data_IF_821190240801
#
_entry.id   IF_821190240801
#
_cell.length_a   1.000
_cell.length_b   1.000
_cell.length_c   1.000
_cell.angle_alpha   90.00
_cell.angle_beta   90.00
_cell.angle_gamma   90.00
#
_symmetry.space_group_name_H-M   'P 1'
#
loop_
_entity.id
_entity.type
_entity.pdbx_description
1 polymer ?
#
# COMPACT_ATOMS: atom_id res chain seq x y z
N UNK A 1 24.32 -16.91 -9.19
CA UNK A 1 23.01 -16.33 -10.01
C UNK A 1 22.90 -14.73 -9.63
N UNK A 2 23.36 -13.63 -10.48
CA UNK A 2 22.80 -12.39 -10.12
C UNK A 2 21.27 -12.39 -10.02
N UNK A 3 20.75 -11.91 -8.77
CA UNK A 3 19.49 -11.62 -8.30
C UNK A 3 19.47 -9.92 -8.63
N UNK A 4 18.62 -9.86 -9.61
CA UNK A 4 18.57 -8.13 -9.97
C UNK A 4 17.63 -7.85 -9.16
N UNK A 5 17.62 -6.64 -8.78
CA UNK A 5 17.05 -6.44 -7.38
C UNK A 5 15.15 -5.76 -7.76
N UNK A 6 14.96 -6.20 -8.70
CA UNK A 6 13.50 -6.64 -9.14
C UNK A 6 12.45 -7.38 -8.54
N UNK A 7 13.61 -8.73 -8.03
CA UNK A 7 12.71 -9.99 -7.17
C UNK A 7 12.51 -9.96 -6.06
N UNK A 8 13.56 -8.55 -5.12
CA UNK A 8 13.06 -8.96 -3.96
C UNK A 8 12.01 -8.53 -3.18
N UNK A 9 11.38 -7.10 -4.17
CA UNK A 9 10.29 -6.00 -3.36
C UNK A 9 8.83 -6.94 -4.08
N UNK A 10 8.09 -7.66 -3.43
CA UNK A 10 6.54 -8.32 -3.58
C UNK A 10 5.12 -7.33 -3.52
N UNK A 11 4.82 -7.13 -4.96
CA UNK A 11 3.40 -6.28 -4.94
C UNK A 11 2.27 -7.01 -4.91
N UNK A 12 2.56 -8.85 -4.64
CA UNK A 12 1.29 -9.40 -5.21
C UNK A 12 0.25 -9.36 -3.98
N UNK A 13 0.49 -9.15 -2.55
CA UNK A 13 -0.46 -9.15 -1.59
C UNK A 13 -1.33 -8.10 -1.82
N UNK A 14 -1.34 -7.43 -2.69
CA UNK A 14 -2.22 -6.31 -2.89
C UNK A 14 -3.44 -6.72 -3.72
N UNK A 15 -3.22 -7.79 -4.36
CA UNK A 15 -4.39 -8.66 -5.10
C UNK A 15 -5.63 -9.03 -4.14
N UNK A 16 -4.88 -9.31 -2.79
CA UNK A 16 -5.62 -10.01 -1.83
C UNK A 16 -5.59 -8.93 -0.40
N UNK A 17 -5.38 -7.20 -0.71
CA UNK A 17 -5.28 -6.45 0.31
C UNK A 17 -6.29 -6.52 1.30
N UNK A 18 -8.21 -6.59 0.44
CA UNK A 18 -8.68 -6.42 2.12
C UNK A 18 -8.81 -7.48 2.73
N UNK A 19 -8.56 -8.77 2.29
CA UNK A 19 -8.24 -9.50 3.46
C UNK A 19 -7.23 -9.50 4.31
N UNK A 20 -5.73 -8.11 3.98
CA UNK A 20 -4.91 -7.98 4.68
C UNK A 20 -5.43 -7.20 5.53
N UNK A 21 -6.31 -6.29 5.32
CA UNK A 21 -6.57 -4.89 5.93
C UNK A 21 -7.84 -5.36 7.33
N UNK A 22 -8.96 -6.58 6.71
CA UNK A 22 -9.34 -7.57 7.39
C UNK A 22 -8.45 -8.56 8.65
N UNK A 23 -6.93 -8.91 8.68
CA UNK A 23 -6.25 -9.67 9.26
C UNK A 23 -6.46 -8.02 10.44
N UNK A 24 -5.62 -6.89 10.28
CA UNK A 24 -5.32 -5.76 10.48
C UNK A 24 -5.89 -5.42 11.66
N UNK A 25 -7.53 -5.18 11.17
CA UNK A 25 -8.53 -5.20 12.24
C UNK A 25 -8.78 -5.93 12.92
N UNK A 26 -8.90 -7.25 13.34
CA UNK A 26 -8.44 -8.39 13.76
C UNK A 26 -7.59 -8.60 14.61
N UNK A 27 -6.83 -8.50 14.20
CA UNK A 27 -5.30 -8.01 15.51
C UNK A 27 -5.24 -7.51 16.28
N UNK A 28 -5.83 -5.91 16.34
CA UNK A 28 -6.53 -4.57 16.65
C UNK A 28 -7.02 -5.06 17.75
N UNK A 29 -8.66 -5.44 17.42
CA UNK A 29 -9.37 -6.30 18.23
C UNK A 29 -8.68 -7.30 19.47
N UNK A 30 -8.09 -8.33 19.00
CA UNK A 30 -7.26 -9.08 19.69
C UNK A 30 -6.30 -8.20 20.46
N UNK A 31 -5.66 -7.61 20.22
CA UNK A 31 -4.57 -6.60 20.91
C UNK A 31 -5.66 -6.11 21.95
N UNK A 32 -6.21 -4.73 21.65
CA UNK A 32 -7.16 -4.57 22.58
C UNK A 32 -7.93 -5.47 23.70
N UNK A 33 -8.25 -6.30 23.32
CA UNK A 33 -8.92 -7.03 24.39
C UNK A 33 -7.81 -8.22 25.35
N UNK A 34 -6.54 -7.86 25.17
CA UNK A 34 -5.39 -8.46 25.69
C UNK A 34 -6.08 -10.26 25.72
N UNK A 35 -6.56 -10.66 24.98
CA UNK A 35 -7.01 -12.03 24.04
C UNK A 35 -6.04 -13.42 24.60
N UNK A 36 -5.09 -12.74 24.28
CA UNK A 36 -3.79 -13.72 23.98
C UNK A 36 -2.86 -13.71 25.02
N UNK A 37 -2.93 -13.36 26.05
CA UNK A 37 -1.91 -12.82 26.92
C UNK A 37 -0.35 -12.61 25.98
N UNK A 38 -0.10 -12.58 25.09
CA UNK A 38 1.15 -12.64 24.40
C UNK A 38 2.16 -11.12 24.72
N UNK A 39 3.51 -11.50 24.92
CA UNK A 39 4.65 -10.71 25.37
C UNK A 39 5.74 -10.96 24.65
N UNK A 40 6.10 -9.86 24.34
CA UNK A 40 7.57 -9.68 23.48
C UNK A 40 9.17 -9.97 24.37
N UNK A 41 9.45 -10.45 24.35
CA UNK A 41 10.99 -10.98 25.19
C UNK A 41 11.88 -10.49 24.40
N UNK A 42 11.81 -9.85 22.77
CA UNK A 42 12.42 -9.06 22.11
C UNK A 42 12.49 -7.46 22.67
N UNK A 43 11.82 -7.26 23.12
CA UNK A 43 11.41 -5.76 23.00
C UNK A 43 10.62 -5.42 24.92
N UNK A 44 11.34 -6.52 25.81
CA UNK A 44 10.56 -6.47 26.94
C UNK A 44 10.88 -4.89 28.11
N UNK A 45 11.77 -4.39 27.16
CA UNK A 45 12.04 -2.92 27.64
C UNK A 45 10.97 -1.65 27.23
N UNK A 46 10.26 -1.21 27.63
CA UNK A 46 9.29 0.39 27.09
C UNK A 46 10.07 1.44 26.43
N UNK A 47 11.38 1.66 26.82
CA UNK A 47 12.37 2.14 25.99
C UNK A 47 12.54 2.70 24.72
N UNK A 48 12.26 1.62 24.06
CA UNK A 48 13.03 1.81 22.33
C UNK A 48 11.84 1.90 21.64
N UNK A 49 11.23 2.60 20.59
CA UNK A 49 10.33 3.11 19.83
C UNK A 49 10.64 2.71 18.75
N UNK A 50 9.41 2.09 17.86
CA UNK A 50 9.53 1.53 16.60
C UNK A 50 8.38 2.59 15.72
N UNK A 51 8.43 3.49 14.92
CA UNK A 51 8.58 4.75 14.55
C UNK A 51 7.26 5.64 15.72
N UNK A 52 5.78 5.94 15.96
CA UNK A 52 5.59 6.46 17.34
C UNK A 52 5.22 5.67 18.30
N UNK A 53 5.27 4.31 17.87
CA UNK A 53 4.97 3.31 18.93
C UNK A 53 5.92 2.52 20.11
N UNK A 54 5.40 2.18 20.83
CA UNK A 54 6.34 1.31 21.58
C UNK A 54 6.94 0.40 20.68
N UNK A 55 8.28 -0.28 20.79
CA UNK A 55 8.65 -1.58 20.08
C UNK A 55 8.25 -2.95 20.31
N UNK A 56 7.80 -2.54 22.35
CA UNK A 56 6.66 -4.12 22.37
C UNK A 56 5.41 -3.99 21.91
N UNK A 57 4.94 -3.04 22.40
CA UNK A 57 3.60 -2.64 21.22
C UNK A 57 3.87 -2.81 19.76
N UNK A 58 4.29 -2.72 18.81
CA UNK A 58 4.79 -3.26 17.53
C UNK A 58 5.28 -4.71 17.33
N UNK A 59 5.69 -5.61 18.30
CA UNK A 59 6.27 -6.79 18.60
C UNK A 59 4.78 -7.40 18.82
N UNK A 60 4.33 -7.45 20.34
CA UNK A 60 3.09 -7.89 20.01
C UNK A 60 2.24 -7.97 19.50
N UNK A 61 1.74 -6.48 18.69
CA UNK A 61 0.74 -6.62 17.06
C UNK A 61 1.35 -7.58 15.93
N UNK A 62 2.51 -7.52 15.95
CA UNK A 62 3.34 -8.36 14.97
C UNK A 62 2.94 -9.62 15.06
N UNK A 63 3.05 -10.64 16.01
CA UNK A 63 3.14 -11.45 16.69
C UNK A 63 1.41 -11.70 16.60
N UNK A 64 0.79 -10.95 16.55
CA UNK A 64 -0.92 -11.38 16.88
C UNK A 64 -1.00 -11.21 15.94
N UNK A 65 -1.01 -10.59 14.53
CA UNK A 65 -1.35 -10.32 13.11
C UNK A 65 -0.51 -11.63 12.22
N UNK A 66 0.92 -12.33 12.30
CA UNK A 66 1.24 -13.33 11.67
C UNK A 66 0.10 -14.65 12.37
N UNK A 67 0.06 -14.53 13.34
CA UNK A 67 -1.02 -15.84 14.20
C UNK A 67 -2.48 -15.40 13.47
N UNK A 68 -3.03 -14.12 13.25
CA UNK A 68 -4.36 -13.87 12.74
C UNK A 68 -4.24 -14.40 11.15
N UNK A 69 -3.74 -14.43 10.08
CA UNK A 69 -3.13 -14.52 9.23
C UNK A 69 -3.01 -15.66 8.90
N UNK A 70 -2.48 -16.75 9.65
CA UNK A 70 -2.32 -18.27 9.85
C UNK A 70 -3.79 -19.23 10.18
N UNK A 71 -4.32 -18.20 10.99
CA UNK A 71 -5.64 -18.94 11.30
C UNK A 71 -6.67 -18.16 10.56
N UNK A 72 -6.71 -17.66 9.95
CA UNK A 72 -7.55 -17.40 8.99
C UNK A 72 -7.60 -17.78 7.32
N UNK A 73 -6.54 -17.94 7.11
CA UNK A 73 -6.37 -18.79 5.99
C UNK A 73 -7.52 -20.10 5.77
N UNK A 74 -7.99 -20.06 4.49
CA UNK A 74 -9.43 -21.09 4.29
C UNK A 74 -8.43 -22.22 3.48
N UNK A 75 -9.16 -23.31 3.72
CA UNK A 75 -9.02 -24.94 2.64
C UNK A 75 -8.02 -25.66 3.33
N UNK A 76 -7.43 -26.85 2.42
CA UNK A 76 -6.70 -27.63 2.54
C UNK A 76 -5.18 -27.57 2.61
N UNK A 77 -4.56 -26.15 2.15
CA UNK A 77 -3.18 -25.61 2.61
C UNK A 77 -2.68 -25.60 3.89
N UNK A 78 -1.70 -25.64 4.30
CA UNK A 78 -0.75 -24.88 5.40
C UNK A 78 -0.92 -23.86 6.16
N UNK A 79 -1.35 -24.19 7.40
CA UNK A 79 -2.18 -22.91 8.10
C UNK A 79 -0.33 -22.33 8.53
N UNK A 80 0.64 -22.13 7.36
CA UNK A 80 1.63 -21.03 7.71
C UNK A 80 2.00 -19.77 6.57
N UNK A 81 2.58 -19.18 6.64
CA UNK A 81 2.87 -17.68 5.97
C UNK A 81 3.63 -18.03 4.98
N UNK A 82 3.02 -17.88 3.53
CA UNK A 82 3.90 -17.94 2.39
C UNK A 82 4.28 -16.56 1.84
N UNK A 83 5.11 -16.25 1.12
CA UNK A 83 5.93 -15.02 0.20
C UNK A 83 4.95 -14.04 0.26
N UNK A 84 3.64 -13.90 0.28
CA UNK A 84 2.40 -12.63 -0.21
C UNK A 84 2.63 -12.47 1.12
N UNK A 85 2.35 -13.27 2.36
CA UNK A 85 2.06 -12.74 3.72
C UNK A 85 3.07 -11.74 4.17
N UNK A 86 4.18 -12.32 3.79
CA UNK A 86 5.65 -11.84 4.70
C UNK A 86 5.88 -10.58 3.80
N UNK A 87 5.19 -10.70 2.49
CA UNK A 87 5.42 -9.00 1.80
C UNK A 87 4.70 -8.34 2.29
N UNK A 88 3.26 -8.55 2.63
CA UNK A 88 2.57 -7.72 3.57
C UNK A 88 2.77 -7.52 5.13
N UNK A 89 3.72 -8.07 5.67
CA UNK A 89 4.03 -7.85 6.86
C UNK A 89 5.49 -7.36 6.86
N UNK A 90 6.01 -6.86 5.93
CA UNK A 90 6.77 -6.20 5.57
C UNK A 90 6.41 -4.68 5.68
N UNK A 91 5.66 -4.78 4.81
CA UNK A 91 5.27 -3.58 4.51
C UNK A 91 4.69 -2.92 5.97
N UNK A 92 3.86 -3.69 6.49
CA UNK A 92 3.28 -3.23 7.61
C UNK A 92 3.80 -2.65 8.95
N UNK A 93 5.14 -3.35 8.81
CA UNK A 93 6.18 -2.67 9.76
C UNK A 93 6.89 -1.17 9.04
N UNK A 94 6.98 -1.33 7.91
CA UNK A 94 7.70 0.02 7.42
C UNK A 94 7.08 0.71 7.00
N UNK A 95 5.51 0.78 7.14
CA UNK A 95 4.34 1.74 7.74
C UNK A 95 4.40 2.03 8.75
N UNK A 96 4.56 1.70 9.76
CA UNK A 96 4.75 1.82 11.40
C UNK A 96 6.06 2.73 11.25
N UNK A 97 7.50 2.37 10.87
CA UNK A 97 8.35 2.95 11.79
C UNK A 97 8.38 4.20 10.85
N UNK A 98 7.91 4.63 9.33
CA UNK A 98 7.74 5.31 8.69
C UNK A 98 6.64 6.68 9.52
N UNK A 99 5.76 5.99 10.30
CA UNK A 99 4.45 6.97 10.52
C UNK A 99 5.42 7.96 11.70
N UNK A 100 6.68 8.19 12.26
CA UNK A 100 6.79 9.16 13.20
C UNK A 100 8.32 9.76 12.27
N UNK A 101 8.80 11.04 13.11
CA UNK A 101 10.30 11.19 12.81
C UNK A 101 10.97 11.42 14.28
N UNK A 102 11.48 10.04 15.02
CA UNK A 102 11.71 9.89 15.84
C UNK A 102 13.42 9.21 16.10
N UNK A 103 14.36 10.05 16.39
CA UNK A 103 15.77 9.33 16.32
C UNK A 103 16.17 8.27 17.12
N UNK A 104 15.57 7.64 17.54
CA UNK A 104 15.37 6.45 18.67
C UNK A 104 14.92 5.24 17.50
N UNK A 105 14.27 4.85 16.54
CA UNK A 105 13.89 4.01 16.20
C UNK A 105 14.61 2.64 15.65
N UNK A 106 14.29 1.70 16.03
CA UNK A 106 14.97 0.51 15.33
C UNK A 106 14.39 0.38 14.01
N UNK A 107 15.62 -0.48 13.08
CA UNK A 107 14.89 -0.13 11.68
C UNK A 107 14.20 -1.87 11.71
N UNK A 108 13.55 -2.08 10.38
CA UNK A 108 12.92 -3.24 10.25
C UNK A 108 14.01 -4.58 10.21
N UNK A 109 14.84 -4.48 9.53
CA UNK A 109 16.20 -5.43 9.98
C UNK A 109 16.68 -5.61 11.18
N UNK A 110 16.50 -4.76 12.51
CA UNK A 110 16.85 -4.75 13.87
C UNK A 110 16.01 -5.77 14.11
N UNK A 111 14.58 -5.24 13.71
CA UNK A 111 13.35 -5.88 14.70
C UNK A 111 13.18 -7.12 13.99
N UNK A 112 14.17 -7.73 12.57
CA UNK A 112 13.74 -9.05 12.34
C UNK A 112 14.62 -9.89 13.00
N UNK A 113 16.05 -9.22 13.44
CA UNK A 113 17.36 -9.87 13.99
C UNK A 113 16.93 -10.62 15.43
N UNK A 114 16.20 -9.21 16.06
CA UNK A 114 16.28 -9.80 17.97
C UNK A 114 14.50 -10.44 17.39
N UNK A 115 13.90 -10.86 17.08
CA UNK A 115 12.14 -11.44 16.87
C UNK A 115 12.76 -13.07 16.22
N UNK A 116 13.97 -12.65 15.50
CA UNK A 116 14.60 -14.36 15.22
C UNK A 116 15.34 -14.98 16.39
N UNK A 117 16.17 -14.13 17.30
CA UNK A 117 17.39 -14.69 18.15
C UNK A 117 15.88 -15.35 19.43
N UNK A 118 15.06 -14.37 19.60
CA UNK A 118 14.80 -13.62 21.57
C UNK A 118 13.23 -14.70 21.20
N UNK A 119 12.36 -14.73 20.10
CA UNK A 119 11.07 -15.30 20.29
C UNK A 119 10.91 -16.59 19.29
N UNK A 120 11.24 -17.66 20.47
CA UNK A 120 11.08 -19.18 20.02
C UNK A 120 9.91 -19.63 19.35
N UNK A 121 9.01 -19.00 19.41
CA UNK A 121 8.01 -19.43 18.30
C UNK A 121 8.52 -18.69 16.48
N UNK A 122 8.99 -17.86 16.38
CA UNK A 122 9.66 -17.56 15.60
C UNK A 122 11.17 -18.20 14.98
N UNK A 123 11.43 -18.88 15.29
CA UNK A 123 12.70 -19.63 14.61
C UNK A 123 13.14 -18.58 14.22
N UNK A 124 14.67 -18.64 13.77
CA UNK A 124 15.07 -17.88 12.62
C UNK A 124 15.04 -18.16 11.12
N UNK A 125 15.01 -19.76 11.32
CA UNK A 125 14.73 -19.85 9.94
C UNK A 125 13.30 -19.29 8.99
N UNK A 126 12.03 -19.00 10.21
CA UNK A 126 10.61 -17.94 10.07
C UNK A 126 10.63 -17.14 8.88
N UNK A 127 12.09 -16.39 9.64
CA UNK A 127 11.60 -14.44 9.10
C UNK A 127 13.04 -14.68 8.27
N UNK A 128 14.19 -15.34 8.46
CA UNK A 128 15.06 -14.53 7.70
C UNK A 128 15.52 -14.02 6.00
N UNK A 129 15.75 -12.68 6.41
CA UNK A 129 15.99 -12.30 4.65
C UNK A 129 14.31 -11.47 4.26
N UNK A 130 13.04 -11.84 5.18
CA UNK A 130 11.84 -11.55 4.71
C UNK A 130 11.38 -10.11 5.01
N UNK A 131 12.01 -9.30 6.49
CA UNK A 131 11.64 -8.28 6.60
C UNK A 131 13.12 -7.61 6.60
N UNK A 132 13.11 -6.74 6.12
CA UNK A 132 13.88 -5.57 5.66
C UNK A 132 13.34 -4.13 5.78
N UNK A 133 14.22 -3.02 5.84
CA UNK A 133 14.35 -1.59 5.65
C UNK A 133 13.45 -1.55 3.83
N UNK A 134 12.33 -1.30 3.46
CA UNK A 134 11.73 -0.69 2.25
C UNK A 134 12.77 0.29 1.53
N UNK A 135 13.41 0.51 0.06
CA UNK A 135 13.73 1.83 0.11
C UNK A 135 12.56 3.05 -0.10
N UNK A 136 12.62 4.52 -0.05
CA UNK A 136 11.54 5.20 -0.41
C UNK A 136 10.73 4.90 -1.63
N UNK A 137 11.53 4.61 -2.57
CA UNK A 137 10.70 4.42 -4.00
C UNK A 137 9.56 3.54 -3.91
N UNK A 138 10.45 2.28 -3.31
CA UNK A 138 9.20 0.32 -3.35
C UNK A 138 7.96 0.87 -2.13
N UNK A 139 8.37 1.80 -1.22
CA UNK A 139 7.57 1.83 -0.19
C UNK A 139 6.34 3.32 -0.72
N UNK A 140 6.67 4.26 -1.12
CA UNK A 140 6.21 5.23 -2.11
C UNK A 140 5.17 4.56 -2.73
N UNK A 141 5.40 3.86 -3.66
CA UNK A 141 4.58 2.65 -4.67
C UNK A 141 3.48 1.93 -3.94
N UNK A 142 4.20 1.43 -2.35
CA UNK A 142 3.16 0.70 -1.65
C UNK A 142 2.00 1.77 -1.34
N UNK A 143 2.64 2.58 -0.55
CA UNK A 143 1.13 3.71 -0.20
C UNK A 143 0.68 4.31 -1.32
N UNK A 144 1.23 4.38 -2.65
CA UNK A 144 0.11 4.78 -3.86
C UNK A 144 -0.84 3.33 -4.16
N UNK A 145 -0.57 1.87 -4.16
CA UNK A 145 -1.82 1.28 -3.83
C UNK A 145 -2.49 0.86 -2.71
N UNK A 146 -1.95 1.18 -1.97
CA UNK A 146 -2.62 1.42 -0.50
C UNK A 146 -3.88 2.86 -0.71
N UNK A 147 -3.58 3.66 -0.96
CA UNK A 147 -4.33 4.68 -1.61
C UNK A 147 -6.16 4.85 -2.35
N UNK A 148 -5.15 4.27 -3.27
CA UNK A 148 -5.97 3.57 -4.34
C UNK A 148 -7.27 2.45 -4.43
N UNK A 149 -6.85 1.51 -3.31
CA UNK A 149 -7.64 0.62 -2.39
C UNK A 149 -8.71 1.85 -1.28
N UNK A 150 -7.95 2.51 -0.90
CA UNK A 150 -8.92 3.63 0.42
C UNK A 150 -9.89 4.43 -0.54
N UNK A 151 -9.67 4.93 -1.50
CA UNK A 151 -10.02 5.66 -2.73
C UNK A 151 -11.18 4.99 -3.34
N UNK A 152 -10.76 3.86 -3.56
CA UNK A 152 -12.15 3.33 -4.34
C UNK A 152 -12.90 2.78 -3.12
N UNK A 153 -13.03 2.14 -2.33
CA UNK A 153 -13.74 2.11 -0.91
C UNK A 153 -14.70 3.41 -0.80
N UNK A 154 -14.49 4.59 -0.85
CA UNK A 154 -14.80 5.80 -0.32
C UNK A 154 -15.67 5.88 -1.56
N UNK A 155 -15.42 5.83 -2.91
CA UNK A 155 -16.19 6.36 -4.04
C UNK A 155 -17.54 5.23 -3.82
N UNK A 156 -17.20 4.02 -3.35
CA UNK A 156 -18.04 3.37 -3.47
C UNK A 156 -19.39 3.33 -2.23
N UNK A 157 -18.86 4.35 -1.07
CA UNK A 157 -19.37 4.77 -0.17
C UNK A 157 -20.26 6.19 -0.51
N UNK A 158 -19.62 6.64 -1.16
CA UNK A 158 -19.79 8.40 -1.80
C UNK A 158 -21.27 8.02 -2.64
N UNK A 159 -21.36 6.96 -3.66
CA UNK A 159 -22.18 6.56 -5.01
C UNK A 159 -23.27 6.18 -4.42
N UNK A 160 -23.31 4.59 -3.38
CA UNK A 160 -23.84 4.42 -2.80
C UNK A 160 -25.21 5.25 -1.94
N UNK A 161 -24.98 6.47 -1.65
CA UNK A 161 -25.43 7.19 -0.96
C UNK A 161 -26.45 8.18 -1.59
N UNK A 162 -26.31 8.04 -3.51
CA UNK A 162 -26.81 9.14 -4.15
C UNK A 162 -27.93 8.92 -4.81
N UNK A 163 -28.60 7.59 -4.10
CA UNK A 163 -30.02 7.48 -4.32
C UNK A 163 -30.16 7.00 -5.39
N UNK A 164 -31.34 6.86 -5.87
CA UNK A 164 -31.52 6.78 -7.47
C UNK A 164 -31.66 7.82 -8.76
N UNK A 165 -31.21 8.95 -8.34
CA UNK A 165 -30.98 10.19 -9.36
C UNK A 165 -29.67 10.12 -9.72
N UNK A 166 -29.81 10.67 -11.43
CA UNK A 166 -28.70 10.68 -12.00
C UNK A 166 -27.88 12.15 -11.61
N UNK A 167 -26.68 12.12 -11.37
CA UNK A 167 -25.55 13.13 -10.85
C UNK A 167 -24.11 13.11 -10.96
N UNK A 168 -23.49 14.63 -11.49
CA UNK A 168 -22.12 14.33 -11.77
C UNK A 168 -21.38 13.98 -10.78
N UNK A 169 -20.23 13.05 -11.14
CA UNK A 169 -19.86 11.91 -9.77
C UNK A 169 -18.09 12.45 -9.92
N UNK A 170 -17.96 12.68 -11.29
CA UNK A 170 -16.44 13.57 -11.05
C UNK A 170 -15.47 13.53 -10.04
N UNK A 171 -15.73 14.72 -8.91
CA UNK A 171 -15.33 15.25 -7.88
C UNK A 171 -15.51 13.76 -6.77
N UNK A 172 -15.90 12.64 -7.11
CA UNK A 172 -15.79 11.57 -6.38
C UNK A 172 -14.33 10.55 -6.66
N UNK A 173 -14.74 11.21 -7.75
CA UNK A 173 -13.56 10.17 -8.32
C UNK A 173 -11.95 10.88 -8.84
N UNK A 174 -11.96 12.15 -8.34
CA UNK A 174 -10.54 13.04 -8.85
C UNK A 174 -9.64 12.39 -8.40
N UNK A 175 -9.43 12.33 -6.22
CA UNK A 175 -9.17 11.18 -6.23
C UNK A 175 -8.22 10.33 -6.73
N UNK A 176 -9.01 9.12 -6.95
CA UNK A 176 -8.86 7.91 -7.50
C UNK A 176 -8.04 8.43 -8.74
N UNK A 177 -8.21 9.13 -10.09
CA UNK A 177 -7.58 9.15 -10.75
C UNK A 177 -6.25 9.87 -10.90
N UNK A 178 -6.38 10.60 -9.75
CA UNK A 178 -5.05 11.58 -9.61
C UNK A 178 -4.03 10.55 -8.95
N UNK A 179 -4.52 9.60 -8.08
CA UNK A 179 -3.31 8.48 -7.66
C UNK A 179 -2.94 7.83 -8.34
N UNK A 180 -3.74 7.48 -9.40
CA UNK A 180 -3.67 6.52 -10.75
C UNK A 180 -2.76 7.36 -11.65
N UNK A 181 -2.63 8.43 -12.21
CA UNK A 181 -2.05 8.78 -13.02
C UNK A 181 -0.52 9.03 -12.18
N UNK A 182 -0.01 9.25 -11.18
CA UNK A 182 1.01 8.89 -10.43
C UNK A 182 1.33 8.07 -10.42
N UNK A 183 0.25 6.81 -10.58
CA UNK A 183 1.43 5.67 -10.78
C UNK A 183 1.85 4.86 -11.92
N UNK A 184 0.51 5.07 -12.39
CA UNK A 184 0.56 5.02 -14.14
C UNK A 184 1.64 5.64 -15.05
N UNK A 185 2.12 6.56 -14.40
CA UNK A 185 3.63 7.63 -15.34
C UNK A 185 4.99 6.73 -14.93
N UNK A 186 4.49 5.87 -13.37
CA UNK A 186 5.92 4.79 -13.21
C UNK A 186 5.96 3.86 -13.92
N UNK A 187 5.25 3.41 -14.62
CA UNK A 187 4.62 1.90 -15.44
C UNK A 187 5.01 2.57 -17.03
N UNK A 188 5.98 2.97 -17.60
CA UNK A 188 5.95 3.06 -19.02
C UNK A 188 6.34 1.52 -20.23
N UNK A 189 6.53 0.27 -18.98
CA UNK A 189 6.27 -0.99 -19.97
C UNK A 189 5.23 -1.65 -17.82
N UNK A 190 4.15 -2.60 -18.77
CA UNK A 190 3.46 -3.39 -17.81
C UNK A 190 4.33 -4.30 -17.22
N UNK A 191 5.73 -4.48 -16.66
CA UNK A 191 6.26 -5.83 -16.58
C UNK A 191 7.18 -5.94 -15.19
N UNK A 192 7.05 -4.67 -14.90
CA UNK A 192 7.27 -4.71 -12.88
C UNK A 192 6.49 -5.44 -11.66
N UNK A 193 6.63 -5.51 -10.90
CA UNK A 193 5.34 -6.10 -10.14
C UNK A 193 4.47 -5.16 -9.53
N UNK A 194 5.24 -3.89 -9.56
CA UNK A 194 4.73 -2.94 -9.09
C UNK A 194 3.38 -2.87 -10.23
N UNK A 195 3.78 -2.42 -11.30
CA UNK A 195 3.01 -2.31 -12.21
C UNK A 195 1.99 -3.49 -12.73
N UNK A 196 2.09 -4.68 -12.32
CA UNK A 196 1.35 -5.53 -12.20
C UNK A 196 0.10 -5.31 -11.50
N UNK A 197 0.57 -5.00 -10.45
CA UNK A 197 0.03 -5.06 -9.24
C UNK A 197 -1.39 -3.62 -9.67
N UNK A 198 -0.37 -2.49 -10.07
CA UNK A 198 -1.49 -1.26 -10.77
C UNK A 198 -2.27 -1.75 -11.50
N UNK A 199 -1.87 -2.32 -12.71
CA UNK A 199 -2.93 -3.11 -13.62
C UNK A 199 -3.93 -3.80 -12.67
N UNK A 200 -3.91 -4.46 -11.46
CA UNK A 200 -4.89 -5.36 -11.20
C UNK A 200 -6.04 -4.44 -10.48
N UNK A 201 -5.44 -3.07 -9.97
CA UNK A 201 -6.44 -2.34 -9.36
C UNK A 201 -7.34 -1.15 -10.87
N UNK A 202 -6.46 -0.80 -12.05
CA UNK A 202 -7.15 -0.69 -13.19
C UNK A 202 -8.37 -2.03 -13.16
N UNK A 203 -7.76 -3.28 -13.69
CA UNK A 203 -9.20 -4.16 -14.04
C UNK A 203 -10.38 -3.89 -12.84
N UNK A 204 -9.98 -4.18 -11.69
CA UNK A 204 -10.77 -3.86 -10.42
C UNK A 204 -11.71 -2.48 -10.46
N UNK A 205 -11.70 -1.42 -11.06
CA UNK A 205 -11.62 -0.19 -11.45
C UNK A 205 -12.79 -0.47 -12.52
N UNK A 206 -12.31 -0.84 -13.37
CA UNK A 206 -12.75 -0.96 -14.99
C UNK A 206 -14.30 -2.10 -14.59
N UNK A 207 -14.06 -3.01 -13.90
CA UNK A 207 -15.09 -4.13 -13.70
C UNK A 207 -16.34 -3.34 -12.43
N UNK A 208 -15.78 -2.83 -11.36
CA UNK A 208 -16.35 -2.41 -10.54
C UNK A 208 -17.33 -1.02 -10.84
N UNK A 209 -16.37 -0.15 -11.46
CA UNK A 209 -16.96 1.18 -11.42
C UNK A 209 -17.91 1.17 -12.85
N UNK A 210 -16.65 0.87 -13.70
CA UNK A 210 -17.13 0.91 -15.24
C UNK A 210 -17.94 -0.28 -15.79
N UNK A 211 -17.98 -1.37 -15.27
CA UNK A 211 -18.87 -2.79 -15.66
C UNK A 211 -20.30 -2.33 -16.04
N UNK A 212 -20.62 -3.75 -16.57
CA UNK A 212 -22.00 -3.51 -16.54
C UNK A 212 -22.53 -3.57 -15.15
N UNK A 213 -23.44 -3.50 -14.66
CA UNK A 213 -24.10 -3.16 -13.33
C UNK A 213 -23.26 -2.49 -12.20
N UNK A 214 -21.94 -1.35 -12.58
CA UNK A 214 -21.12 -0.95 -12.19
C UNK A 214 -21.71 0.51 -11.41
N UNK A 215 -21.12 1.17 -10.28
CA UNK A 215 -21.86 2.09 -9.38
C UNK A 215 -21.88 3.13 -10.20
N UNK A 216 -20.87 3.47 -11.50
CA UNK A 216 -20.92 4.90 -12.22
C UNK A 216 -22.38 5.00 -12.77
N UNK A 217 -23.51 3.88 -13.68
CA UNK A 217 -24.69 3.73 -13.94
C UNK A 217 -25.33 5.02 -13.48
N UNK A 218 -24.96 5.42 -12.28
CA UNK A 218 -26.19 6.71 -11.69
C UNK A 218 -25.28 8.22 -11.81
N UNK A 219 -24.04 8.26 -12.53
CA UNK A 219 -22.82 8.99 -12.67
C UNK A 219 -23.24 9.41 -14.43
N UNK A 220 -23.95 10.77 -14.39
CA UNK A 220 -24.09 11.54 -16.11
C UNK A 220 -23.26 12.06 -16.56
N UNK A 221 -21.73 11.40 -15.97
CA UNK A 221 -20.24 12.20 -16.30
C UNK A 221 -19.72 10.66 -16.54
N UNK A 222 -20.19 9.82 -16.87
CA UNK A 222 -19.43 8.57 -16.48
C UNK A 222 -18.72 8.44 -18.02
N UNK A 223 -18.34 9.39 -19.03
CA UNK A 223 -17.18 9.42 -19.61
C UNK A 223 -16.03 9.79 -19.02
N UNK A 224 -15.91 11.00 -18.18
CA UNK A 224 -14.99 11.62 -17.56
C UNK A 224 -15.18 10.92 -16.25
N UNK A 225 -14.85 9.41 -16.05
CA UNK A 225 -14.29 8.39 -15.15
C UNK A 225 -13.56 7.74 -15.75
N UNK A 226 -12.88 7.58 -16.99
CA UNK A 226 -11.55 6.84 -17.80
C UNK A 226 -10.69 7.34 -17.18
N UNK A 227 -10.02 6.03 -16.92
CA UNK A 227 -8.70 6.14 -16.10
C UNK A 227 -7.85 6.27 -17.92
N UNK A 228 -6.92 7.07 -17.40
CA UNK A 228 -5.56 7.53 -18.43
C UNK A 228 -5.03 6.42 -18.86
N UNK A 229 -4.50 6.48 -19.95
CA UNK A 229 -3.26 5.32 -20.56
C UNK A 229 -2.27 6.04 -19.69
N UNK A 230 -0.79 5.23 -20.19
CA UNK A 230 0.43 5.91 -20.21
C UNK A 230 0.51 7.13 -21.01
N UNK A 231 0.09 7.16 -22.35
CA UNK A 231 0.19 7.64 -23.37
C UNK A 231 -0.49 9.11 -22.87
N UNK A 232 -1.49 8.67 -22.14
CA UNK A 232 -2.55 10.43 -22.28
C UNK A 232 -1.81 11.60 -21.54
N UNK A 233 -1.05 10.41 -20.27
CA UNK A 233 -0.53 11.31 -19.19
C UNK A 233 0.95 11.83 -19.64
N UNK A 234 2.22 11.00 -20.64
CA UNK A 234 2.83 11.29 -21.18
C UNK A 234 3.05 12.78 -21.51
N UNK A 235 1.74 12.76 -22.58
CA UNK A 235 1.07 14.13 -23.62
C UNK A 235 1.02 15.34 -22.72
N UNK A 236 0.26 15.01 -21.67
CA UNK A 236 -0.54 16.14 -20.31
C UNK A 236 0.99 17.36 -19.98
N UNK A 237 2.21 15.77 -19.66
CA UNK A 237 3.53 15.99 -18.90
C UNK A 237 4.27 17.23 -19.83
N UNK A 238 4.00 16.41 -21.21
CA UNK A 238 4.84 17.39 -22.22
C UNK A 238 4.04 18.72 -22.57
N UNK A 239 2.62 18.68 -22.88
CA UNK A 239 1.67 19.73 -23.06
C UNK A 239 2.39 21.02 -21.66
N UNK A 240 1.87 21.04 -20.79
CA UNK A 240 2.73 21.19 -19.46
C UNK A 240 3.64 21.89 -19.32
N UNK A 241 4.69 21.09 -19.64
CA UNK A 241 6.25 21.58 -20.06
C UNK A 241 6.59 22.68 -20.87
N UNK A 242 5.92 22.69 -22.11
CA UNK A 242 5.55 23.40 -23.77
C UNK A 242 5.44 24.75 -23.11
N UNK A 243 3.95 24.64 -22.27
CA UNK A 243 3.47 26.03 -22.14
C UNK A 243 4.20 26.89 -21.37
N UNK A 244 5.09 26.33 -19.99
CA UNK A 244 5.34 26.82 -19.54
C UNK A 244 7.41 27.33 -19.75
N UNK A 245 7.58 26.89 -20.56
CA UNK A 245 8.65 26.94 -21.57
C UNK A 245 8.50 28.55 -22.10
N UNK A 246 6.58 28.38 -22.68
CA UNK A 246 6.17 29.28 -23.70
C UNK A 246 6.12 30.58 -22.67
N UNK A 247 5.83 30.41 -21.75
CA UNK A 247 5.11 31.65 -20.61
C UNK A 247 6.37 32.63 -19.80
N UNK A 248 7.67 31.57 -20.35
CA UNK A 248 9.41 32.31 -19.86
C UNK A 248 9.36 33.53 -20.39
N UNK A 249 9.27 34.75 -20.14
CA UNK A 249 9.60 35.87 -20.44
C UNK A 249 11.21 35.70 -20.60
N UNK A 250 11.20 36.20 -22.07
CA UNK A 250 12.61 36.50 -22.85
C UNK A 250 13.19 38.00 -21.99
N UNK A 251 14.16 37.71 -20.89
CA UNK A 251 14.93 38.88 -20.34
C UNK A 251 15.52 39.65 -21.34
N UNK A 252 15.44 40.44 -22.24
CA UNK A 252 15.65 40.83 -23.47
C UNK A 252 17.08 41.95 -22.29
N UNK A 253 18.30 42.22 -22.46
CA UNK A 253 19.19 42.59 -21.63
C UNK A 253 18.90 44.18 -21.91
N UNK A 254 18.80 45.48 -20.99
CA UNK A 254 18.98 46.08 -21.24
C UNK A 254 20.76 46.54 -21.22
N UNK A 255 21.14 47.03 -22.25
CA UNK A 255 22.50 47.69 -22.48
C UNK A 255 22.55 48.92 -21.14
N UNK A 256 23.71 49.52 -20.89
CA UNK A 256 24.34 49.76 -20.09
C UNK A 256 25.50 50.70 -21.15
#
# INVERSE_FOLDING_TARGET
MSDTKSDIVCYSFFKEFKEYIEYEGAMKQVFSDNKLNMKCDSYSNDVQKFGIENANDVCVKFKILCKVIELKKKGPEPKTLVHKDYAYLNYWLNSKLRNGNTSNNITVQEFQDEMNELETEFVSAKFDKKLYDLDDEDFNNMILLSDLYDNMAQIFHSISDLGEKKTPCIGYFEKYINTYKQGIIQCPHDDTSFCKALTHFKGDYERKILGVDGISEKCMDRENLLLPTYGDVSLERKNTIVGSIQQRPILNGLNI
#
